data_IF_853222822185
#
_entry.id   IF_853222822185
#
_cell.length_a   1.000
_cell.length_b   1.000
_cell.length_c   1.000
_cell.angle_alpha   90.00
_cell.angle_beta   90.00
_cell.angle_gamma   90.00
#
_symmetry.space_group_name_H-M   'P 1'
#
loop_
_entity.id
_entity.type
_entity.pdbx_description
1 polymer ?
#
# COMPACT_ATOMS: atom_id res chain seq x y z
N UNK A 1 16.09 -15.65 16.32
CA UNK A 1 16.51 -14.54 15.91
C UNK A 1 15.23 -13.68 15.92
N UNK A 2 14.79 -12.17 16.34
CA UNK A 2 13.17 -11.85 16.06
C UNK A 2 14.01 -11.18 14.21
N UNK A 3 12.40 -11.23 14.15
CA UNK A 3 12.17 -10.49 12.73
C UNK A 3 12.21 -9.62 12.66
N UNK A 4 13.11 -8.68 11.96
CA UNK A 4 13.44 -7.23 11.79
C UNK A 4 12.42 -6.37 11.49
N UNK A 5 12.27 -4.78 12.52
CA UNK A 5 10.93 -4.39 12.47
C UNK A 5 9.55 -4.90 12.15
N UNK A 6 9.69 -5.90 13.31
CA UNK A 6 7.77 -6.32 13.76
C UNK A 6 7.83 -6.81 14.80
N UNK A 7 7.37 -5.97 15.54
CA UNK A 7 7.14 -5.90 17.11
C UNK A 7 5.46 -6.31 17.55
N UNK A 8 5.40 -6.49 18.45
CA UNK A 8 4.07 -6.57 19.25
C UNK A 8 3.60 -5.98 20.56
N UNK A 9 3.24 -4.96 20.33
CA UNK A 9 3.41 -3.88 22.00
C UNK A 9 5.09 -3.74 22.33
N UNK A 10 5.47 -3.32 21.04
CA UNK A 10 6.90 -3.03 21.00
C UNK A 10 7.97 -3.92 21.27
N UNK A 11 7.58 -5.44 21.68
CA UNK A 11 8.46 -6.24 21.79
C UNK A 11 8.83 -7.35 20.00
N UNK A 12 10.13 -7.26 19.59
CA UNK A 12 10.50 -7.85 18.72
C UNK A 12 9.63 -9.45 19.04
N UNK A 13 9.13 -10.43 17.49
CA UNK A 13 8.54 -11.11 17.28
C UNK A 13 9.42 -12.47 16.47
N UNK A 14 9.02 -13.86 16.58
CA UNK A 14 10.37 -14.16 16.01
C UNK A 14 9.24 -15.43 15.01
N UNK A 15 8.05 -15.54 15.07
CA UNK A 15 7.08 -15.62 14.13
C UNK A 15 5.91 -15.09 14.30
N UNK A 16 5.20 -15.85 12.72
CA UNK A 16 3.98 -15.19 12.70
C UNK A 16 2.91 -15.54 13.66
N UNK A 17 2.88 -16.88 13.78
CA UNK A 17 2.05 -17.58 14.77
C UNK A 17 1.67 -16.98 16.35
N UNK A 18 3.09 -15.59 16.43
CA UNK A 18 3.22 -14.62 18.08
C UNK A 18 1.80 -13.78 17.90
N UNK A 19 1.45 -12.88 16.12
CA UNK A 19 0.25 -12.34 15.85
C UNK A 19 -1.12 -12.56 16.11
N UNK A 20 -1.30 -14.14 15.78
CA UNK A 20 -2.49 -14.77 16.36
C UNK A 20 -3.41 -14.68 16.88
N UNK A 21 -2.64 -14.09 18.62
CA UNK A 21 -4.00 -13.60 19.64
C UNK A 21 -3.97 -12.28 19.91
N UNK A 22 -3.02 -11.27 18.65
CA UNK A 22 -3.18 -9.71 18.52
C UNK A 22 -4.16 -9.09 18.80
N UNK A 23 -5.08 -8.21 19.12
CA UNK A 23 -6.02 -7.92 19.51
C UNK A 23 -6.23 -6.69 17.86
N UNK A 24 -7.31 -6.53 17.77
CA UNK A 24 -7.87 -5.77 16.22
C UNK A 24 -6.62 -4.58 16.03
N UNK A 25 -6.61 -3.55 17.28
CA UNK A 25 -6.43 -2.17 17.38
C UNK A 25 -5.03 -2.11 17.35
N UNK A 26 -3.97 -3.57 18.00
CA UNK A 26 -3.15 -3.71 17.87
C UNK A 26 -2.00 -4.29 16.69
N UNK A 27 -3.12 -4.91 15.73
CA UNK A 27 -2.44 -5.73 14.44
C UNK A 27 -2.32 -4.69 12.89
N UNK A 28 -1.48 -3.42 13.07
CA UNK A 28 -1.44 -2.72 11.47
C UNK A 28 -0.77 -3.31 10.53
N UNK A 29 -1.42 -4.63 10.09
CA UNK A 29 -0.54 -5.89 9.42
C UNK A 29 -1.33 -5.89 7.89
N UNK A 30 -0.63 -6.14 7.37
CA UNK A 30 -1.25 -6.94 5.98
C UNK A 30 -0.77 -8.24 5.74
N UNK A 31 -1.70 -9.44 5.47
CA UNK A 31 -1.05 -10.55 4.53
C UNK A 31 -1.03 -10.08 3.19
N UNK A 32 -0.56 -10.54 2.38
CA UNK A 32 -0.88 -11.07 0.80
C UNK A 32 0.37 -12.21 0.25
N UNK A 33 -0.68 -12.74 -0.74
CA UNK A 33 0.49 -14.11 -1.07
C UNK A 33 1.53 -13.38 -2.28
N UNK A 34 2.88 -14.05 -2.70
CA UNK A 34 3.60 -13.30 -3.22
C UNK A 34 2.80 -12.93 -4.78
N UNK A 35 3.50 -12.30 -5.56
CA UNK A 35 3.17 -11.11 -6.68
C UNK A 35 2.87 -12.03 -8.11
N UNK A 36 2.98 -13.21 -7.99
CA UNK A 36 3.37 -14.34 -8.92
C UNK A 36 1.85 -15.27 -8.81
N UNK A 37 1.16 -14.94 -7.68
CA UNK A 37 -0.22 -16.07 -7.54
C UNK A 37 -1.02 -15.32 -8.29
N UNK A 38 -2.15 -16.14 -8.81
CA UNK A 38 -3.24 -15.88 -9.21
C UNK A 38 -4.23 -15.01 -8.75
N UNK A 39 -3.80 -14.75 -7.45
CA UNK A 39 -4.70 -14.11 -6.08
C UNK A 39 -3.74 -12.68 -5.63
N UNK A 40 -3.38 -12.49 -7.00
CA UNK A 40 -2.01 -11.09 -6.23
C UNK A 40 -2.77 -10.09 -6.96
N UNK A 41 -3.73 -10.94 -8.17
CA UNK A 41 -4.37 -9.14 -8.74
C UNK A 41 -5.32 -8.40 -8.06
N UNK A 42 -5.70 -7.38 -8.33
CA UNK A 42 -6.92 -6.78 -8.04
C UNK A 42 -7.42 -6.75 -6.32
N UNK A 43 -6.53 -7.06 -5.05
CA UNK A 43 -6.14 -6.52 -3.94
C UNK A 43 -7.11 -8.38 -3.28
N UNK A 44 -6.95 -9.16 -4.53
CA UNK A 44 -8.18 -10.70 -4.20
C UNK A 44 -7.31 -11.13 -2.92
N UNK A 45 -6.22 -11.27 -2.76
CA UNK A 45 -5.97 -11.93 -1.99
C UNK A 45 -5.09 -10.83 -0.55
N UNK A 46 -5.39 -9.92 -0.51
CA UNK A 46 -4.90 -9.27 0.79
C UNK A 46 -5.80 -9.04 1.40
N UNK A 47 -5.08 -9.38 3.26
CA UNK A 47 -6.44 -9.56 4.24
C UNK A 47 -5.21 -8.33 5.08
N UNK A 48 -6.34 -7.60 5.40
CA UNK A 48 -5.93 -6.18 6.25
C UNK A 48 -6.53 -6.63 7.80
N UNK A 49 -5.68 -7.39 8.33
CA UNK A 49 -5.73 -7.54 10.03
C UNK A 49 -6.51 -7.12 10.75
N UNK A 50 -6.41 -5.66 10.84
CA UNK A 50 -7.56 -4.39 11.51
C UNK A 50 -9.04 -4.30 10.70
N UNK A 51 -9.08 -5.36 9.32
CA UNK A 51 -10.78 -5.44 9.49
C UNK A 51 -11.19 -6.82 9.58
N UNK A 52 -10.59 -7.79 10.05
CA UNK A 52 -10.58 -9.32 10.55
C UNK A 52 -11.22 -9.33 11.55
N UNK A 53 -11.82 -9.89 12.24
CA UNK A 53 -12.23 -11.22 13.46
C UNK A 53 -10.99 -11.65 14.31
N UNK A 54 -11.10 -12.04 14.85
CA UNK A 54 -9.63 -12.65 15.81
C UNK A 54 -9.14 -14.37 14.79
N UNK A 55 -10.66 -14.86 14.71
CA UNK A 55 -10.85 -16.02 14.21
C UNK A 55 -10.70 -15.93 13.36
N UNK A 56 -11.05 -14.93 11.92
CA UNK A 56 -10.47 -14.87 10.37
C UNK A 56 -9.07 -14.12 10.64
N UNK A 57 -8.17 -13.82 11.09
CA UNK A 57 -7.28 -13.34 11.36
C UNK A 57 -5.99 -14.48 11.77
N UNK A 58 -6.30 -15.56 12.58
CA UNK A 58 -5.85 -16.80 12.81
C UNK A 58 -5.45 -17.52 12.03
N UNK A 59 -7.32 -17.66 11.16
CA UNK A 59 -7.06 -18.25 9.86
C UNK A 59 -6.52 -18.02 8.49
N UNK A 60 -5.91 -16.40 8.66
CA UNK A 60 -5.49 -15.87 7.52
C UNK A 60 -3.75 -16.38 7.63
N UNK A 61 -3.71 -16.61 8.64
CA UNK A 61 -1.64 -16.72 9.38
C UNK A 61 -1.78 -17.91 9.26
N UNK A 62 -2.79 -19.30 9.65
CA UNK A 62 -2.44 -20.35 9.35
C UNK A 62 -2.20 -20.86 8.21
N UNK A 63 -3.59 -19.96 7.49
CA UNK A 63 -3.15 -20.64 5.79
C UNK A 63 -2.05 -20.16 5.30
N UNK A 64 -1.55 -18.68 5.70
CA UNK A 64 -0.15 -18.20 4.77
C UNK A 64 0.59 -18.88 5.15
N UNK A 65 0.77 -19.70 6.46
CA UNK A 65 1.99 -20.81 6.97
C UNK A 65 1.48 -21.80 6.13
N UNK A 66 0.55 -22.57 6.02
CA UNK A 66 0.61 -23.81 5.51
C UNK A 66 0.60 -23.73 3.85
N UNK A 67 0.46 -22.48 3.34
CA UNK A 67 1.11 -22.56 2.19
C UNK A 67 2.16 -22.50 1.29
N UNK A 68 3.06 -22.11 2.24
CA UNK A 68 4.52 -21.60 1.78
C UNK A 68 5.37 -21.98 0.73
N UNK A 69 5.00 -23.31 0.49
CA UNK A 69 5.56 -24.26 -0.16
C UNK A 69 5.10 -24.15 -1.52
N UNK A 70 3.70 -23.30 -1.56
CA UNK A 70 3.38 -23.69 -3.12
C UNK A 70 2.76 -22.20 -3.22
N UNK A 71 2.12 -21.11 -2.47
CA UNK A 71 1.88 -19.43 -2.21
C UNK A 71 2.56 -19.22 -1.09
N UNK A 72 4.00 -18.62 -1.18
CA UNK A 72 4.57 -18.24 -0.30
C UNK A 72 4.00 -16.64 -0.18
N UNK A 73 3.22 -16.34 1.12
CA UNK A 73 3.05 -15.36 1.49
C UNK A 73 3.82 -14.05 2.25
N UNK A 74 3.53 -13.28 2.37
CA UNK A 74 4.38 -11.71 3.24
C UNK A 74 3.06 -11.38 4.04
N UNK A 75 4.16 -10.68 4.82
CA UNK A 75 3.22 -9.93 6.38
C UNK A 75 4.10 -8.59 6.23
N UNK A 76 3.56 -7.69 6.19
CA UNK A 76 3.71 -6.48 5.90
C UNK A 76 2.91 -5.69 7.14
N UNK A 77 3.68 -4.44 7.50
CA UNK A 77 2.90 -3.49 8.08
C UNK A 77 2.63 -1.97 7.47
N UNK A 78 1.17 -2.32 7.79
CA UNK A 78 0.18 -1.10 6.62
C UNK A 78 0.17 0.06 7.16
N UNK A 79 0.77 0.47 6.61
CA UNK A 79 1.02 2.38 6.25
C UNK A 79 -0.31 2.55 4.87
N UNK A 80 -1.09 3.71 5.96
CA UNK A 80 -2.13 4.10 5.70
C UNK A 80 -1.61 5.33 4.79
N UNK A 81 -2.01 5.17 3.40
CA UNK A 81 -1.75 6.28 2.31
C UNK A 81 -2.32 7.41 2.67
N UNK A 82 -1.57 8.48 2.33
CA UNK A 82 -1.85 10.03 2.45
C UNK A 82 -3.28 10.49 1.58
N UNK A 83 -4.09 11.18 1.96
CA UNK A 83 -5.25 11.85 1.87
C UNK A 83 -5.14 13.30 0.72
N UNK A 84 -5.77 13.22 -0.21
CA UNK A 84 -5.83 14.62 -1.48
C UNK A 84 -7.05 14.61 -1.89
N UNK A 85 -7.66 16.25 -1.61
CA UNK A 85 -8.42 16.41 -2.05
C UNK A 85 -8.91 16.57 -3.47
N UNK A 86 -9.17 15.96 -4.16
CA UNK A 86 -8.95 16.21 -6.05
C UNK A 86 -10.18 16.59 -7.12
N UNK A 87 -10.46 16.62 -8.19
CA UNK A 87 -11.32 17.18 -8.48
C UNK A 87 -11.78 16.39 -9.73
N UNK A 88 -12.43 15.43 -10.28
CA UNK A 88 -12.60 14.23 -11.59
C UNK A 88 -13.69 14.21 -11.98
N UNK A 89 -13.39 14.27 -13.60
CA UNK A 89 -14.62 14.16 -14.38
C UNK A 89 -15.60 12.83 -14.51
N UNK A 90 -16.57 13.26 -13.82
CA UNK A 90 -17.44 11.59 -13.79
C UNK A 90 -18.48 11.40 -14.93
N UNK A 91 -17.55 10.47 -15.39
CA UNK A 91 -17.99 9.83 -16.54
C UNK A 91 -19.88 9.84 -17.18
N UNK A 92 -20.59 9.13 -15.75
CA UNK A 92 -21.64 9.37 -16.23
C UNK A 92 -22.50 10.50 -16.11
N UNK A 93 -22.02 11.13 -15.86
CA UNK A 93 -22.96 12.69 -15.25
C UNK A 93 -22.23 13.73 -16.58
N UNK A 94 -20.87 13.63 -16.70
CA UNK A 94 -20.05 14.80 -17.43
C UNK A 94 -20.01 15.46 -16.72
N UNK A 95 -20.09 15.58 -15.11
CA UNK A 95 -19.41 17.28 -14.39
C UNK A 95 -18.67 16.53 -13.47
N UNK A 96 -17.62 17.62 -13.34
CA UNK A 96 -16.56 17.69 -12.03
C UNK A 96 -17.09 17.72 -11.18
N UNK A 97 -16.48 16.71 -10.55
CA UNK A 97 -17.10 16.39 -8.86
C UNK A 97 -15.58 16.47 -8.32
N UNK A 98 -16.17 16.85 -6.64
CA UNK A 98 -15.12 16.40 -5.36
C UNK A 98 -14.60 15.33 -5.32
N UNK A 99 -13.45 14.43 -5.00
CA UNK A 99 -13.41 13.66 -4.10
C UNK A 99 -12.53 14.01 -3.46
N UNK A 100 -12.17 13.34 -2.07
CA UNK A 100 -11.45 13.15 -1.01
C UNK A 100 -10.61 11.77 -0.95
N UNK A 101 -9.38 11.34 -1.78
CA UNK A 101 -8.86 10.07 -2.69
C UNK A 101 -7.26 9.88 -1.83
N UNK A 102 -7.33 8.82 -1.97
CA UNK A 102 -5.78 8.26 -1.46
C UNK A 102 -5.28 7.76 -3.00
N UNK A 103 -3.99 8.00 -2.82
CA UNK A 103 -3.21 7.72 -3.88
C UNK A 103 -2.55 6.84 -3.74
N UNK A 104 -2.20 5.98 -4.82
CA UNK A 104 -1.08 4.96 -5.00
C UNK A 104 0.12 5.42 -5.91
N UNK A 105 1.68 5.96 -6.21
CA UNK A 105 1.97 6.35 -7.09
C UNK A 105 2.67 5.01 -7.95
N UNK A 106 2.96 4.44 -9.11
CA UNK A 106 3.67 3.71 -9.68
C UNK A 106 4.33 4.41 -10.86
N UNK A 107 5.93 4.79 -9.95
CA UNK A 107 7.10 4.85 -11.00
C UNK A 107 7.06 4.11 -11.91
N UNK A 108 7.65 4.33 -13.08
CA UNK A 108 8.24 3.88 -14.21
C UNK A 108 9.56 4.41 -14.31
N UNK A 109 10.42 3.12 -14.54
CA UNK A 109 11.64 3.67 -14.85
C UNK A 109 12.21 3.27 -16.14
N UNK A 110 13.20 3.62 -16.89
CA UNK A 110 13.62 3.07 -17.93
C UNK A 110 15.64 2.88 -17.87
N UNK A 111 15.91 1.82 -18.30
CA UNK A 111 17.32 1.34 -18.40
C UNK A 111 17.98 2.20 -19.44
N UNK A 112 18.54 3.30 -19.03
CA UNK A 112 19.44 3.94 -19.95
C UNK A 112 21.43 3.99 -19.66
N UNK A 113 21.99 2.71 -20.39
CA UNK A 113 23.26 1.85 -20.10
C UNK A 113 22.22 0.98 -18.95
N UNK A 114 23.70 1.34 -18.12
CA UNK A 114 23.31 0.09 -16.65
C UNK A 114 22.27 0.99 -15.50
N UNK A 115 22.21 2.25 -15.94
CA UNK A 115 20.88 3.20 -14.71
C UNK A 115 19.79 3.17 -15.35
N UNK A 116 19.20 3.22 -13.63
CA UNK A 116 17.93 3.00 -14.04
C UNK A 116 17.52 4.29 -13.87
N UNK A 117 16.53 5.03 -14.90
CA UNK A 117 16.53 6.54 -15.09
C UNK A 117 14.80 6.51 -14.64
N UNK A 118 13.92 7.77 -13.85
CA UNK A 118 12.74 7.99 -13.44
C UNK A 118 12.27 8.74 -14.83
N UNK A 119 11.52 7.95 -15.26
CA UNK A 119 10.67 8.42 -16.86
C UNK A 119 9.48 8.85 -17.03
N UNK A 120 8.61 8.71 -15.43
CA UNK A 120 7.32 8.83 -15.24
C UNK A 120 6.73 8.41 -13.87
N UNK A 121 5.69 9.20 -13.87
CA UNK A 121 4.81 8.39 -12.40
C UNK A 121 3.64 8.10 -12.81
N UNK A 122 2.91 7.45 -12.50
CA UNK A 122 1.16 7.39 -13.00
C UNK A 122 0.85 7.18 -11.35
N UNK A 123 -0.31 7.92 -11.34
CA UNK A 123 -1.13 8.02 -10.36
C UNK A 123 -2.47 7.43 -9.86
N UNK A 124 -2.27 6.10 -9.50
CA UNK A 124 -3.74 5.79 -8.89
C UNK A 124 -4.67 6.35 -7.92
N UNK A 125 -5.85 7.19 -8.88
CA UNK A 125 -6.67 7.35 -7.12
C UNK A 125 -7.43 6.60 -7.10
N UNK A 126 -8.32 6.60 -5.64
CA UNK A 126 -9.64 5.80 -5.32
C UNK A 126 -9.91 6.71 -4.13
N UNK A 127 -11.38 6.75 -3.99
CA UNK A 127 -12.21 7.14 -2.95
C UNK A 127 -11.10 6.71 -1.82
N UNK A 128 -11.27 7.35 -0.74
CA UNK A 128 -10.74 7.73 0.81
C UNK A 128 -11.01 6.17 1.65
N UNK A 129 -12.50 6.04 1.17
CA UNK A 129 -12.68 4.66 2.36
C UNK A 129 -12.15 3.37 1.42
N UNK A 130 -11.44 3.36 0.62
CA UNK A 130 -10.99 2.17 0.12
C UNK A 130 -9.69 2.06 1.22
N UNK A 131 -9.27 1.11 1.15
CA UNK A 131 -8.12 0.90 1.92
C UNK A 131 -7.22 0.08 0.99
N UNK A 132 -7.58 -0.54 -0.03
CA UNK A 132 -6.52 -1.29 -1.01
C UNK A 132 -6.66 -0.13 -2.59
N UNK A 133 -5.22 0.07 -2.61
CA UNK A 133 -5.29 0.74 -4.17
C UNK A 133 -5.43 0.30 -5.42
N UNK A 134 -6.34 0.02 -6.06
CA UNK A 134 -5.52 -1.02 -7.31
C UNK A 134 -6.76 -0.14 -8.78
N UNK A 135 -6.41 -0.94 -9.58
CA UNK A 135 -7.52 -0.49 -10.82
C UNK A 135 -9.14 -0.87 -10.30
N UNK A 136 -10.13 0.09 -10.43
CA UNK A 136 -11.33 -0.24 -9.92
C UNK A 136 -12.08 0.58 -10.85
N UNK A 137 -13.18 0.88 -10.98
CA UNK A 137 -14.11 1.61 -11.34
C UNK A 137 -14.52 2.82 -11.46
N UNK A 138 -14.27 3.07 -9.84
CA UNK A 138 -14.21 4.50 -9.29
C UNK A 138 -12.75 4.70 -9.10
N UNK A 139 -11.85 4.12 -9.69
CA UNK A 139 -10.44 4.67 -10.14
C UNK A 139 -10.04 5.90 -10.95
N UNK A 140 -9.41 6.52 -10.48
CA UNK A 140 -8.45 7.94 -11.40
C UNK A 140 -7.14 7.46 -11.58
N UNK A 141 -6.97 7.59 -12.99
CA UNK A 141 -5.70 7.43 -13.52
C UNK A 141 -5.16 8.88 -14.00
N UNK A 142 -3.82 9.55 -13.00
CA UNK A 142 -3.63 10.41 -14.11
C UNK A 142 -1.41 10.19 -13.86
N UNK A 143 -1.51 11.58 -14.79
CA UNK A 143 0.25 11.34 -14.92
C UNK A 143 0.45 12.68 -13.85
N UNK A 144 2.04 12.27 -13.13
CA UNK A 144 2.77 13.13 -12.29
C UNK A 144 2.93 14.13 -12.49
N UNK A 145 3.16 15.28 -11.90
CA UNK A 145 4.66 16.54 -11.92
C UNK A 145 5.17 16.55 -10.87
N UNK A 146 6.43 16.57 -11.05
CA UNK A 146 6.78 17.22 -9.94
C UNK A 146 6.62 18.77 -9.48
N UNK A 147 5.60 18.80 -7.84
CA UNK A 147 5.51 20.04 -7.45
C UNK A 147 6.29 20.96 -7.80
N UNK A 148 6.17 22.45 -7.97
CA UNK A 148 6.97 23.47 -7.45
C UNK A 148 7.18 23.96 -6.13
N UNK A 149 8.06 23.69 -5.48
CA UNK A 149 7.79 24.24 -4.28
C UNK A 149 7.93 25.76 -4.05
N UNK A 150 6.26 26.09 -4.03
CA UNK A 150 6.08 27.49 -3.62
C UNK A 150 6.18 27.96 -2.74
N UNK A 151 7.18 27.33 -1.45
CA UNK A 151 7.56 28.76 -0.41
C UNK A 151 8.27 29.59 -1.31
N UNK A 152 7.85 31.11 -0.04
CA UNK A 152 7.95 31.99 -1.12
C UNK A 152 9.91 32.10 0.28
N UNK A 153 11.06 31.94 -0.79
CA UNK A 153 12.17 31.97 -0.47
C UNK A 153 13.01 30.82 -1.03
N UNK A 154 13.32 30.63 -2.12
CA UNK A 154 14.64 30.37 -2.89
C UNK A 154 15.88 29.60 -1.80
N UNK A 155 15.73 28.37 -1.42
CA UNK A 155 16.80 27.53 -1.16
C UNK A 155 16.54 26.59 -1.68
N UNK A 156 17.42 26.13 -2.35
CA UNK A 156 17.75 24.76 -2.75
C UNK A 156 17.18 23.61 -2.72
N UNK A 157 16.36 22.67 -2.59
CA UNK A 157 15.80 21.31 -2.13
C UNK A 157 16.75 20.81 -1.81
N UNK A 158 17.29 20.06 -0.34
CA UNK A 158 17.91 19.45 0.33
C UNK A 158 17.13 18.02 -0.10
N UNK A 159 17.56 17.28 -0.70
CA UNK A 159 17.44 16.03 -0.56
C UNK A 159 16.93 15.72 1.34
N UNK A 160 15.37 15.46 1.21
CA UNK A 160 14.90 14.19 2.42
C UNK A 160 15.26 13.20 1.65
N UNK A 161 15.87 12.61 1.77
CA UNK A 161 16.32 11.67 1.91
C UNK A 161 15.58 10.60 2.90
N UNK A 162 14.22 10.33 3.06
CA UNK A 162 13.41 10.14 4.25
C UNK A 162 11.96 8.37 3.41
N UNK A 163 13.30 7.45 3.14
CA UNK A 163 12.49 6.21 3.63
C UNK A 163 12.94 5.85 4.50
N UNK A 164 12.43 5.49 5.80
CA UNK A 164 12.32 5.54 7.34
C UNK A 164 11.07 4.53 7.52
#
# INVERSE_FOLDING_TARGET
GTIPGLTVNGDGIQAFSQLAGVPKSARPYVVKPSAFSPLAWGSKGVSFADDLSLEDWQKTLQTALDSFETTPYILQEFHKSCRFDVEYLDANTGHVRPMSARVRLCPYYFLVGDEAELSGVLATLVPSDKKAIHGMADGIMSVCQVGQDTSPGGGSPARRDHFG
#
